data_IF_908890533311
#
_entry.id   IF_908890533311
#
_cell.length_a   1.000
_cell.length_b   1.000
_cell.length_c   1.000
_cell.angle_alpha   90.00
_cell.angle_beta   90.00
_cell.angle_gamma   90.00
#
_symmetry.space_group_name_H-M   'P 1'
#
loop_
_entity.id
_entity.type
_entity.pdbx_description
1 polymer ?
#
# COMPACT_ATOMS: atom_id res chain seq x y z
N UNK A 1 58.47 6.19 -20.30
CA UNK A 1 57.45 7.27 -20.87
C UNK A 1 56.20 6.71 -20.00
N UNK A 2 55.68 6.81 -18.99
CA UNK A 2 54.41 7.01 -18.02
C UNK A 2 54.27 5.62 -17.83
N UNK A 3 53.43 4.87 -17.34
CA UNK A 3 52.42 4.24 -16.78
C UNK A 3 51.34 5.06 -16.22
N UNK A 4 50.38 4.90 -17.23
CA UNK A 4 49.25 5.48 -16.36
C UNK A 4 47.96 4.15 -15.97
N UNK A 5 47.78 4.10 -14.76
CA UNK A 5 47.67 3.61 -13.51
C UNK A 5 45.76 3.50 -13.86
N UNK A 6 44.64 2.94 -14.12
CA UNK A 6 43.28 3.48 -14.04
C UNK A 6 43.06 2.54 -13.19
N UNK A 7 42.45 2.71 -12.02
CA UNK A 7 41.73 2.01 -11.20
C UNK A 7 40.74 2.83 -10.62
N UNK A 8 39.61 3.36 -11.74
CA UNK A 8 38.79 4.11 -10.92
C UNK A 8 37.58 3.51 -10.55
N UNK A 9 37.52 3.50 -9.00
CA UNK A 9 36.25 3.27 -8.16
C UNK A 9 35.12 2.13 -8.41
N UNK A 10 36.03 1.15 -8.41
CA UNK A 10 34.78 -0.55 -7.68
C UNK A 10 34.65 0.16 -6.20
N UNK A 11 33.95 0.96 -5.70
CA UNK A 11 32.98 0.42 -4.76
C UNK A 11 31.66 -0.16 -4.98
N UNK A 12 32.54 -1.31 -4.11
CA UNK A 12 31.09 -2.10 -3.82
C UNK A 12 30.16 -1.47 -3.32
N UNK A 13 29.10 -0.89 -3.30
CA UNK A 13 27.75 -0.24 -3.24
C UNK A 13 27.63 -1.67 -2.33
N UNK A 14 27.99 -1.85 -1.31
CA UNK A 14 26.75 -3.20 0.03
C UNK A 14 25.27 -2.52 -0.50
N UNK A 15 24.65 -2.38 -1.27
CA UNK A 15 23.43 -2.35 -1.43
C UNK A 15 22.29 -3.22 -0.46
N UNK A 16 22.19 -3.40 1.04
CA UNK A 16 21.94 -3.79 1.44
C UNK A 16 20.04 -3.23 1.79
N UNK A 17 19.37 -3.54 0.82
CA UNK A 17 18.07 -3.35 0.48
C UNK A 17 17.18 -4.84 0.90
N UNK A 18 16.48 -4.45 1.58
CA UNK A 18 15.09 -4.94 1.96
C UNK A 18 13.76 -4.19 2.04
N UNK A 19 13.20 -3.85 1.06
CA UNK A 19 11.79 -3.12 1.41
C UNK A 19 11.04 -4.27 1.13
N UNK A 20 10.18 -4.92 2.47
CA UNK A 20 8.93 -5.68 2.49
C UNK A 20 7.98 -5.06 2.71
N UNK A 21 7.27 -5.58 1.70
CA UNK A 21 6.07 -5.03 1.60
C UNK A 21 5.24 -4.62 3.07
N UNK A 22 4.93 -3.20 2.76
CA UNK A 22 4.13 -2.45 4.03
C UNK A 22 2.48 -2.97 3.84
N UNK A 23 1.54 -3.66 4.66
CA UNK A 23 0.30 -3.76 4.16
C UNK A 23 -0.31 -2.01 4.93
N UNK A 24 -0.98 -1.23 3.99
CA UNK A 24 -1.85 -0.39 3.99
C UNK A 24 -2.77 -0.56 4.91
N UNK A 25 -2.76 -1.06 5.76
CA UNK A 25 -3.41 -1.04 7.10
C UNK A 25 -3.69 0.17 8.48
N UNK A 26 -4.70 0.58 8.16
CA UNK A 26 -4.68 2.05 8.82
C UNK A 26 -4.65 1.87 10.50
N UNK A 27 -4.75 0.90 11.23
CA UNK A 27 -4.99 0.34 12.27
C UNK A 27 -3.50 -0.13 12.68
N UNK A 28 -2.88 -0.79 12.02
CA UNK A 28 -1.44 -0.79 11.95
C UNK A 28 -0.37 0.12 12.21
N UNK A 29 -0.84 1.28 10.85
CA UNK A 29 -0.12 2.63 10.79
C UNK A 29 -0.24 3.54 11.72
N UNK A 30 -1.68 3.36 12.49
CA UNK A 30 -1.59 4.25 13.87
C UNK A 30 -0.81 3.79 14.92
N UNK A 31 -1.02 2.79 15.08
CA UNK A 31 0.20 1.96 16.31
C UNK A 31 1.57 2.33 15.72
N UNK A 32 1.87 1.66 14.99
CA UNK A 32 3.35 2.11 13.96
C UNK A 32 3.79 3.47 14.30
N UNK A 33 2.98 4.47 14.01
CA UNK A 33 3.48 5.96 14.08
C UNK A 33 3.00 6.45 15.42
N UNK A 34 2.47 5.81 16.24
CA UNK A 34 2.75 6.80 17.80
C UNK A 34 4.08 5.97 18.54
N UNK A 35 4.80 4.85 18.21
CA UNK A 35 6.23 4.19 18.56
C UNK A 35 7.02 4.96 17.47
N UNK A 36 7.00 5.21 16.20
CA UNK A 36 7.73 6.13 15.83
C UNK A 36 7.92 7.71 16.23
N UNK A 37 6.62 8.42 16.87
CA UNK A 37 6.85 9.60 16.96
C UNK A 37 7.36 9.92 18.23
N UNK A 38 7.99 8.89 19.21
CA UNK A 38 8.23 8.97 20.32
C UNK A 38 9.53 9.64 20.04
N UNK A 39 9.97 11.03 20.74
CA UNK A 39 10.98 11.54 20.83
C UNK A 39 12.49 10.87 21.47
N UNK A 40 12.36 9.64 22.08
CA UNK A 40 13.47 8.89 22.47
C UNK A 40 13.50 7.66 21.05
N UNK A 41 13.20 8.02 20.00
CA UNK A 41 13.31 6.88 18.29
C UNK A 41 13.79 8.00 17.32
N UNK A 42 15.60 7.58 16.69
CA UNK A 42 16.03 8.57 15.53
C UNK A 42 14.97 7.82 14.22
N UNK A 43 14.33 8.29 13.94
CA UNK A 43 13.55 7.91 12.73
C UNK A 43 13.00 9.40 12.15
N UNK A 44 13.18 9.23 11.01
CA UNK A 44 13.34 10.59 9.90
C UNK A 44 11.70 10.13 9.41
N UNK A 45 10.77 10.72 10.43
CA UNK A 45 9.09 10.47 10.10
C UNK A 45 8.42 11.37 9.10
N UNK A 46 9.28 12.42 8.29
CA UNK A 46 9.06 13.54 7.71
C UNK A 46 8.85 12.97 6.50
N UNK A 47 9.38 11.70 5.75
CA UNK A 47 9.52 10.74 4.72
C UNK A 47 8.39 10.15 4.60
N UNK A 48 7.45 9.27 4.08
CA UNK A 48 6.44 8.36 3.45
C UNK A 48 6.80 7.90 2.29
N UNK A 49 6.15 6.83 1.90
CA UNK A 49 6.26 5.31 2.96
C UNK A 49 7.24 5.00 4.01
N UNK A 50 7.32 4.28 4.64
CA UNK A 50 9.00 4.19 5.70
C UNK A 50 9.07 2.44 5.17
N UNK A 51 10.53 2.82 5.07
CA UNK A 51 11.02 1.26 4.83
C UNK A 51 10.94 0.43 5.95
N UNK A 52 10.33 -0.84 5.84
CA UNK A 52 9.97 -1.91 6.73
C UNK A 52 11.77 -1.91 7.68
N UNK A 53 12.75 -2.23 6.84
CA UNK A 53 13.67 -2.62 7.43
C UNK A 53 14.10 -1.69 8.48
N UNK A 54 14.30 -0.08 8.07
CA UNK A 54 14.37 0.87 8.98
C UNK A 54 14.06 1.19 10.11
N UNK A 55 12.47 0.85 10.01
CA UNK A 55 11.49 0.72 10.85
C UNK A 55 12.00 -0.77 11.99
N UNK A 56 12.44 -1.78 11.28
CA UNK A 56 12.55 -3.13 12.10
C UNK A 56 13.98 -2.84 12.51
N UNK A 57 14.76 -1.60 11.70
CA UNK A 57 16.45 -1.55 12.98
C UNK A 57 15.97 -0.52 13.73
N UNK A 58 15.21 0.42 13.52
CA UNK A 58 14.86 1.29 14.91
C UNK A 58 13.79 1.14 15.92
N UNK A 59 13.24 0.38 15.81
CA UNK A 59 11.87 -0.38 16.55
C UNK A 59 12.43 -1.48 17.33
N UNK A 60 13.26 -2.75 16.54
CA UNK A 60 13.83 -3.51 17.14
C UNK A 60 12.76 -5.00 17.09
N UNK A 61 11.74 -4.40 16.74
CA UNK A 61 10.48 -5.45 16.35
C UNK A 61 9.49 -4.92 15.43
N UNK A 62 8.68 -6.00 14.81
CA UNK A 62 8.16 -5.65 13.50
C UNK A 62 6.33 -5.68 14.19
N UNK A 63 5.85 -4.59 13.32
CA UNK A 63 4.42 -4.04 14.73
C UNK A 63 3.41 -4.27 13.95
N UNK A 64 4.01 -5.53 12.99
CA UNK A 64 2.25 -6.28 11.66
C UNK A 64 1.99 -7.05 12.10
N UNK A 65 0.69 -7.46 13.42
CA UNK A 65 0.35 -8.79 13.87
C UNK A 65 0.08 -9.55 12.45
N UNK A 66 0.84 -11.04 12.59
CA UNK A 66 0.28 -11.72 11.50
C UNK A 66 -0.70 -12.52 11.83
N UNK A 67 -2.00 -11.85 11.01
CA UNK A 67 -3.37 -12.29 11.21
C UNK A 67 -3.66 -13.68 10.61
N UNK A 68 -3.44 -14.71 11.24
CA UNK A 68 -3.72 -16.03 10.75
C UNK A 68 -5.13 -16.79 11.62
N UNK A 69 -5.87 -16.58 10.45
CA UNK A 69 -7.62 -17.28 11.30
C UNK A 69 -7.39 -18.85 11.76
N UNK A 70 -6.29 -19.55 11.11
CA UNK A 70 -6.06 -21.01 10.70
C UNK A 70 -7.28 -21.95 10.24
N UNK A 71 -7.40 -21.12 9.55
CA UNK A 71 -8.69 -21.82 8.63
C UNK A 71 -8.46 -23.17 8.04
N UNK A 72 -9.41 -24.26 7.99
CA UNK A 72 -8.72 -25.12 7.08
C UNK A 72 -8.97 -25.58 5.77
N UNK A 73 -9.93 -25.20 5.78
CA UNK A 73 -10.97 -25.22 4.34
C UNK A 73 -10.57 -24.23 3.23
N UNK A 74 -9.95 -24.79 2.25
CA UNK A 74 -9.53 -24.53 0.80
C UNK A 74 -10.05 -22.54 0.67
N UNK A 75 -11.21 -22.83 0.55
CA UNK A 75 -11.36 -20.98 0.49
C UNK A 75 -11.69 -20.29 1.64
N UNK A 76 -12.01 -20.41 2.84
CA UNK A 76 -11.24 -19.43 3.76
C UNK A 76 -9.81 -19.15 3.63
N UNK A 77 -8.61 -20.27 3.62
CA UNK A 77 -7.57 -19.87 3.76
C UNK A 77 -7.25 -19.18 2.54
N UNK A 78 -7.79 -19.14 1.35
CA UNK A 78 -7.45 -18.05 0.51
C UNK A 78 -7.94 -16.65 0.66
N UNK A 79 -8.67 -16.85 1.59
CA UNK A 79 -9.66 -15.46 1.84
C UNK A 79 -9.01 -14.44 3.03
N UNK A 80 -8.56 -15.17 3.92
CA UNK A 80 -8.14 -14.97 5.65
C UNK A 80 -6.63 -15.30 5.39
N UNK A 81 -6.08 -16.05 5.11
CA UNK A 81 -4.27 -16.61 5.66
C UNK A 81 -3.44 -16.45 4.57
N UNK A 82 -4.02 -16.66 2.89
CA UNK A 82 -3.12 -16.88 2.00
C UNK A 82 -3.59 -15.45 0.91
N UNK A 83 -2.56 -15.47 0.09
CA UNK A 83 -2.42 -15.09 -1.33
C UNK A 83 -3.78 -15.82 -2.03
N UNK A 84 -3.94 -15.09 -3.29
CA UNK A 84 -4.92 -15.66 -3.99
C UNK A 84 -4.07 -16.08 -5.20
N UNK A 85 -2.69 -15.58 -5.48
CA UNK A 85 -1.78 -16.15 -6.52
C UNK A 85 -0.40 -15.75 -5.88
N UNK A 86 0.26 -17.29 -5.05
CA UNK A 86 1.45 -16.80 -4.98
C UNK A 86 2.70 -18.07 -5.80
N UNK A 87 3.42 -17.51 -6.22
CA UNK A 87 4.55 -17.97 -7.37
C UNK A 87 5.70 -17.43 -6.17
N UNK A 88 6.68 -18.64 -5.60
CA UNK A 88 7.36 -18.68 -4.71
C UNK A 88 8.72 -19.40 -5.48
N UNK A 89 10.05 -19.47 -5.73
CA UNK A 89 11.53 -20.15 -5.92
C UNK A 89 12.42 -19.49 -5.02
N UNK A 90 13.81 -19.79 -5.44
CA UNK A 90 14.80 -19.79 -4.59
C UNK A 90 15.24 -18.27 -4.57
N UNK A 91 14.59 -17.74 -5.45
CA UNK A 91 15.53 -16.26 -5.71
C UNK A 91 14.16 -15.25 -6.52
N UNK A 92 13.04 -15.77 -5.89
CA UNK A 92 12.22 -14.88 -6.56
C UNK A 92 10.42 -15.35 -5.94
N UNK A 93 9.80 -14.20 -5.58
CA UNK A 93 8.87 -14.23 -5.09
C UNK A 93 7.27 -13.14 -6.05
N UNK A 94 6.39 -13.20 -6.21
CA UNK A 94 5.43 -13.18 -6.53
C UNK A 94 3.58 -13.50 -6.29
N UNK A 95 2.81 -12.32 -5.90
CA UNK A 95 2.05 -12.45 -4.83
C UNK A 95 1.01 -11.63 -6.14
N UNK A 96 -0.44 -11.87 -5.81
CA UNK A 96 -1.26 -10.84 -6.53
C UNK A 96 -3.04 -11.42 -5.49
N UNK A 97 -3.48 -10.66 -5.34
CA UNK A 97 -4.16 -10.20 -4.12
C UNK A 97 -5.33 -9.47 -4.72
N UNK A 98 -6.52 -9.76 -4.59
CA UNK A 98 -7.70 -9.09 -5.20
C UNK A 98 -8.05 -8.24 -3.71
N UNK A 99 -8.11 -6.91 -3.81
CA UNK A 99 -8.33 -5.64 -2.99
C UNK A 99 -9.81 -5.47 -3.40
N UNK A 100 -10.90 -5.49 -1.93
CA UNK A 100 -12.18 -5.40 -1.61
C UNK A 100 -12.12 -3.98 -0.30
N UNK A 101 -12.77 -2.94 -0.97
CA UNK A 101 -13.30 -2.07 -0.12
C UNK A 101 -14.24 -2.24 0.12
N UNK A 102 -15.47 -2.24 1.27
CA UNK A 102 -16.81 -1.51 1.45
C UNK A 102 -17.15 -1.04 2.73
N UNK A 103 -17.62 0.27 2.03
CA UNK A 103 -18.34 1.09 3.01
C UNK A 103 -19.27 1.89 3.34
N UNK A 104 -19.95 2.02 4.13
CA UNK A 104 -21.19 2.82 4.03
C UNK A 104 -21.19 3.60 5.56
N UNK A 105 -22.05 4.64 4.90
CA UNK A 105 -22.25 5.53 6.48
C UNK A 105 -23.44 6.39 6.50
N UNK A 106 -23.49 7.22 7.43
CA UNK A 106 -25.31 7.83 7.58
C UNK A 106 -25.13 9.65 7.92
N UNK A 107 -25.55 9.97 6.68
CA UNK A 107 -25.26 11.41 6.75
C UNK A 107 -26.60 11.99 7.44
N UNK A 108 -26.23 12.51 8.74
CA UNK A 108 -27.59 13.22 9.82
C UNK A 108 -28.69 14.33 9.09
N UNK A 109 -27.65 15.06 8.28
CA UNK A 109 -27.68 16.52 7.54
C UNK A 109 -28.92 16.45 6.23
N UNK A 110 -28.47 15.62 5.55
CA UNK A 110 -28.73 15.31 4.26
C UNK A 110 -30.13 14.10 4.54
N UNK A 111 -29.90 13.75 5.37
CA UNK A 111 -30.33 12.13 5.58
C UNK A 111 -29.98 11.24 4.14
N UNK A 112 -28.77 10.67 4.22
CA UNK A 112 -28.43 10.60 2.49
C UNK A 112 -27.46 8.80 3.37
N UNK A 113 -27.39 8.02 2.28
CA UNK A 113 -26.43 7.07 3.00
C UNK A 113 -25.35 7.18 2.10
N UNK A 114 -24.25 7.63 2.00
CA UNK A 114 -22.85 7.76 1.43
C UNK A 114 -22.57 6.36 1.63
N UNK A 115 -21.91 5.31 0.30
CA UNK A 115 -20.90 4.85 0.08
C UNK A 115 -19.95 4.96 -0.57
N UNK A 116 -19.16 3.50 -0.15
CA UNK A 116 -17.90 3.38 -0.94
C UNK A 116 -17.80 1.59 -1.45
N UNK A 117 -17.54 1.70 -2.54
CA UNK A 117 -17.24 0.47 -3.35
C UNK A 117 -15.72 0.33 -3.83
N UNK A 118 -14.96 -0.02 -3.34
CA UNK A 118 -13.61 -0.42 -4.01
C UNK A 118 -13.29 -1.57 -4.24
N UNK A 119 -13.07 -1.76 -5.71
CA UNK A 119 -12.63 -3.25 -6.26
C UNK A 119 -11.06 -2.81 -6.85
N UNK A 120 -10.80 -4.33 -6.54
CA UNK A 120 -8.88 -3.92 -7.53
C UNK A 120 -7.93 -5.21 -7.17
N UNK A 121 -6.72 -4.93 -7.44
CA UNK A 121 -6.28 -5.80 -7.54
C UNK A 121 -4.33 -5.25 -6.84
N UNK A 122 -3.70 -6.29 -5.93
CA UNK A 122 -2.59 -5.79 -5.72
C UNK A 122 -1.26 -6.89 -6.80
N UNK A 123 0.00 -6.34 -7.06
CA UNK A 123 0.71 -7.13 -7.74
C UNK A 123 1.88 -6.83 -7.07
N UNK A 124 2.43 -7.77 -6.02
CA UNK A 124 3.87 -7.54 -5.38
C UNK A 124 4.86 -8.50 -5.45
N UNK A 125 5.74 -8.27 -5.73
CA UNK A 125 7.04 -9.17 -6.42
C UNK A 125 8.44 -9.01 -5.36
N UNK A 126 9.41 -9.89 -5.75
CA UNK A 126 10.34 -10.10 -4.69
C UNK A 126 11.56 -10.32 -6.05
N UNK A 127 12.53 -10.09 -6.37
CA UNK A 127 13.57 -10.46 -6.95
C UNK A 127 15.19 -10.59 -6.23
N UNK A 128 15.31 -11.54 -5.73
CA UNK A 128 16.56 -11.43 -4.87
C UNK A 128 16.44 -11.21 -3.41
N UNK A 129 17.38 -10.48 -3.04
CA UNK A 129 17.50 -10.12 -1.70
C UNK A 129 16.96 -8.85 -1.88
N UNK A 130 17.32 -7.81 -2.87
CA UNK A 130 17.36 -6.11 -2.48
C UNK A 130 16.41 -5.74 -3.73
N UNK A 131 15.81 -6.29 -4.85
CA UNK A 131 14.89 -5.49 -5.23
C UNK A 131 13.31 -6.54 -5.04
N UNK A 132 12.73 -5.07 -4.70
CA UNK A 132 11.24 -5.42 -4.78
C UNK A 132 10.11 -4.64 -5.27
N UNK A 133 9.28 -5.23 -5.79
CA UNK A 133 8.04 -3.72 -5.97
C UNK A 133 6.90 -4.52 -5.67
N UNK A 134 6.22 -3.28 -5.82
CA UNK A 134 4.08 -3.50 -5.57
C UNK A 134 3.58 -2.69 -7.11
N UNK A 135 2.60 -2.92 -7.23
CA UNK A 135 1.70 -2.33 -8.13
C UNK A 135 -0.30 -2.28 -7.76
N UNK A 136 -0.39 -1.56 -7.65
CA UNK A 136 -1.84 -1.63 -7.20
C UNK A 136 -3.00 -0.98 -8.22
N UNK A 137 -4.05 -1.39 -8.64
CA UNK A 137 -5.12 -1.21 -9.18
C UNK A 137 -6.46 -1.15 -8.47
N UNK A 138 -7.13 -0.16 -8.40
CA UNK A 138 -7.93 0.21 -7.81
C UNK A 138 -9.37 1.11 -8.62
N UNK A 139 -10.75 0.26 -8.85
CA UNK A 139 -11.37 1.11 -8.98
C UNK A 139 -12.47 0.99 -8.45
N UNK A 140 -13.18 2.56 -8.30
CA UNK A 140 -14.25 3.02 -6.98
C UNK A 140 -15.62 3.67 -7.56
N UNK A 141 -16.16 3.40 -7.15
CA UNK A 141 -17.71 3.79 -7.23
C UNK A 141 -18.15 4.18 -5.75
N UNK A 142 -18.72 5.08 -5.70
CA UNK A 142 -18.63 5.73 -4.22
C UNK A 142 -20.00 7.41 -4.89
N UNK A 143 -20.95 7.05 -3.50
CA UNK A 143 -22.08 7.81 -3.18
C UNK A 143 -21.16 8.93 -2.56
N UNK A 144 -20.87 9.90 -2.38
CA UNK A 144 -20.43 11.26 -1.01
C UNK A 144 -21.76 12.11 -0.78
N UNK A 145 -21.11 12.71 0.66
CA UNK A 145 -21.84 13.60 1.37
C UNK A 145 -21.60 14.64 0.15
N UNK A 146 -23.18 15.72 0.54
CA UNK A 146 -23.30 16.50 -0.65
C UNK A 146 -21.97 17.44 -0.80
N UNK A 147 -21.47 18.23 -0.21
CA UNK A 147 -20.00 19.17 0.04
C UNK A 147 -19.08 18.65 -1.07
N UNK A 148 -18.35 17.04 -0.83
CA UNK A 148 -17.59 16.72 -1.58
C UNK A 148 -17.93 16.03 -2.90
N UNK A 149 -19.55 15.96 -3.26
CA UNK A 149 -19.94 15.38 -4.34
C UNK A 149 -20.07 16.78 -5.24
N UNK A 150 -20.50 17.88 -4.47
CA UNK A 150 -20.13 19.24 -5.42
C UNK A 150 -18.84 19.80 -5.37
N UNK A 151 -18.20 19.39 -4.96
CA UNK A 151 -16.46 19.69 -5.28
C UNK A 151 -16.13 18.81 -6.07
N UNK A 152 -16.77 17.67 -6.24
CA UNK A 152 -16.12 16.65 -7.52
C UNK A 152 -16.56 17.22 -8.72
N UNK A 153 -17.81 17.07 -8.59
CA UNK A 153 -19.07 17.65 -10.04
C UNK A 153 -18.34 18.27 -10.35
N UNK A 154 -17.89 19.98 -9.75
CA UNK A 154 -17.45 21.15 -9.87
C UNK A 154 -16.19 21.18 -10.96
N UNK A 155 -15.22 20.25 -10.26
CA UNK A 155 -13.76 20.00 -10.47
C UNK A 155 -13.79 18.94 -11.89
N UNK A 156 -14.26 18.20 -11.23
CA UNK A 156 -14.50 16.48 -12.33
C UNK A 156 -13.34 15.96 -11.21
N UNK A 157 -13.12 16.20 -10.25
CA UNK A 157 -11.69 15.13 -9.55
C UNK A 157 -12.65 15.27 -7.90
N UNK A 158 -11.90 14.03 -7.95
CA UNK A 158 -12.42 13.26 -6.37
C UNK A 158 -11.27 14.06 -5.62
N UNK A 159 -11.09 14.71 -3.99
CA UNK A 159 -10.41 15.30 -3.57
C UNK A 159 -9.44 14.11 -2.88
N UNK A 160 -7.85 14.38 -3.57
CA UNK A 160 -7.14 13.24 -2.81
C UNK A 160 -6.86 11.98 -4.27
N UNK A 161 -7.36 11.88 -4.44
CA UNK A 161 -8.01 10.97 -5.01
C UNK A 161 -7.57 10.75 -6.87
N UNK A 162 -8.29 11.10 -7.79
CA UNK A 162 -8.46 11.59 -8.93
C UNK A 162 -9.40 11.76 -10.08
N UNK A 163 -9.49 12.10 -11.26
CA UNK A 163 -10.76 12.36 -12.02
C UNK A 163 -11.97 11.71 -11.74
N UNK A 164 -12.90 11.94 -11.61
CA UNK A 164 -14.20 11.85 -11.40
C UNK A 164 -15.21 11.43 -12.75
N UNK A 165 -16.21 10.70 -12.48
CA UNK A 165 -17.20 9.94 -13.84
C UNK A 165 -18.27 10.20 -13.25
N UNK A 166 -19.31 10.56 -13.59
CA UNK A 166 -20.79 10.07 -13.03
C UNK A 166 -21.15 8.48 -12.79
N UNK A 167 -21.48 7.98 -12.35
CA UNK A 167 -21.94 6.65 -11.74
C UNK A 167 -23.68 7.03 -11.84
N UNK A 168 -24.51 6.26 -12.16
CA UNK A 168 -25.49 5.50 -11.52
C UNK A 168 -26.68 7.13 -10.96
N UNK A 169 -26.38 8.42 -11.54
CA UNK A 169 -27.01 9.76 -11.36
C UNK A 169 -26.60 10.32 -10.18
N UNK A 170 -25.83 9.38 -9.28
CA UNK A 170 -25.94 9.99 -7.87
C UNK A 170 -24.22 9.45 -6.82
N UNK A 171 -23.77 8.92 -7.88
CA UNK A 171 -22.52 8.30 -7.89
C UNK A 171 -21.32 8.96 -8.63
N UNK A 172 -20.10 8.48 -7.91
CA UNK A 172 -19.08 8.53 -8.71
C UNK A 172 -18.05 7.85 -8.78
N UNK A 173 -17.69 7.58 -10.31
CA UNK A 173 -16.87 6.04 -10.42
C UNK A 173 -15.45 7.35 -10.56
N UNK A 174 -14.59 6.43 -9.80
CA UNK A 174 -13.01 7.19 -10.04
C UNK A 174 -11.73 5.86 -10.34
N UNK A 175 -10.67 5.64 -10.66
CA UNK A 175 -9.87 5.16 -10.44
C UNK A 175 -8.58 5.21 -10.13
N UNK A 176 -7.84 4.90 -9.58
CA UNK A 176 -6.23 5.00 -9.47
C UNK A 176 -5.06 3.57 -9.35
N UNK A 177 -4.45 4.01 -10.05
CA UNK A 177 -3.10 2.95 -9.86
C UNK A 177 -1.99 3.59 -9.65
N UNK A 178 -1.18 2.60 -8.79
CA UNK A 178 0.12 3.27 -8.15
C UNK A 178 1.29 2.29 -8.47
N UNK A 179 2.44 2.53 -8.26
CA UNK A 179 3.46 1.57 -8.18
C UNK A 179 4.89 2.17 -7.56
N UNK A 180 5.32 1.44 -6.64
CA UNK A 180 6.72 1.35 -5.63
C UNK A 180 7.69 0.33 -6.63
N UNK A 181 9.03 1.07 -6.57
CA UNK A 181 10.15 -0.26 -6.47
C UNK A 181 11.03 0.27 -5.19
N UNK A 182 11.82 -0.61 -4.70
CA UNK A 182 12.49 -0.63 -3.70
C UNK A 182 14.17 -1.46 -4.16
N UNK A 183 15.43 -0.38 -4.20
CA UNK A 183 16.53 -2.29 -4.17
C UNK A 183 17.68 -1.67 -3.62
#
# INVERSE_FOLDING_TARGET
MTKFIWPLLLCPFFLSAQYQFQRLNHLDQIRQNADLYNTDVDFHTSIAPFNRTEIHQTLGYDNTPDLKFGYQQWFWRKLFDESLVKLQGDNYELRIDPVINLRYGYDLTDKSIPYTSTRGVTLEGKLGKNFSFTSTFLENQARFPVYVADFAKTYNVVPGQGFARDFGGDALDFSMASGEISY
#
